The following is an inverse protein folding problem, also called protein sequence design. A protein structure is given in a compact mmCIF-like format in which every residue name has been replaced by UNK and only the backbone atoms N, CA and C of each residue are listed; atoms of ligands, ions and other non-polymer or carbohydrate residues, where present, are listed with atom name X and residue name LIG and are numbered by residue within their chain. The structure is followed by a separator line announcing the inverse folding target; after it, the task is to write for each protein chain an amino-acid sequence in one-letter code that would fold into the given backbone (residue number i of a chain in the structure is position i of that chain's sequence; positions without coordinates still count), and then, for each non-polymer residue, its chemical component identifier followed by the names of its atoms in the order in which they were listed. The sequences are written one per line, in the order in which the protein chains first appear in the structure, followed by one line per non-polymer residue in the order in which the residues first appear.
data_IF_411542316898
#
_entry.id   IF_411542316898
#
_cell.length_a   1.000
_cell.length_b   1.000
_cell.length_c   1.000
_cell.angle_alpha   90.00
_cell.angle_beta   90.00
_cell.angle_gamma   90.00
#
_symmetry.space_group_name_H-M   'P 1'
#
loop_
_entity.id
_entity.type
_entity.pdbx_description
1 polymer ?
#
# COMPACT_ATOMS: atom_id res chain seq x y z
N UNK A 1 1.43 -2.53 -39.08
CA UNK A 1 1.94 -2.35 -37.56
C UNK A 1 2.23 -0.93 -37.12
N UNK A 2 2.79 0.17 -38.53
CA UNK A 2 2.98 0.98 -37.82
C UNK A 2 2.51 2.18 -37.88
N UNK A 3 0.78 1.57 -38.50
CA UNK A 3 -0.19 3.21 -38.21
C UNK A 3 -0.90 2.88 -36.65
N UNK A 4 -0.48 1.58 -36.24
CA UNK A 4 -1.37 1.55 -35.15
C UNK A 4 -0.41 2.52 -33.58
N UNK A 5 0.71 2.50 -33.96
CA UNK A 5 1.72 3.11 -33.03
C UNK A 5 1.67 4.69 -33.38
N UNK A 6 1.14 5.23 -34.37
CA UNK A 6 1.06 6.40 -34.76
C UNK A 6 -0.20 7.11 -34.10
N UNK A 7 -1.61 6.00 -34.21
CA UNK A 7 -2.66 6.56 -33.52
C UNK A 7 -2.82 6.69 -32.00
N UNK A 8 -2.14 5.49 -31.58
CA UNK A 8 -2.12 5.16 -30.14
C UNK A 8 -1.04 6.74 -29.72
N UNK A 9 0.28 7.31 -30.71
CA UNK A 9 0.47 8.12 -30.28
C UNK A 9 -0.40 9.57 -30.25
N UNK A 10 -1.68 9.71 -31.10
CA UNK A 10 -2.29 10.73 -31.52
C UNK A 10 -3.29 10.37 -30.56
N UNK A 11 -3.25 9.43 -29.76
CA UNK A 11 -4.25 9.13 -28.67
C UNK A 11 -3.96 9.32 -27.40
N UNK A 12 -2.31 8.98 -27.10
CA UNK A 12 -2.19 9.73 -25.64
C UNK A 12 -1.60 11.08 -26.02
N UNK A 13 -1.78 11.73 -27.46
CA UNK A 13 -1.06 13.31 -27.09
C UNK A 13 -2.53 13.75 -26.65
N UNK A 14 -3.79 13.30 -26.61
CA UNK A 14 -5.01 14.03 -26.24
C UNK A 14 -4.92 14.69 -24.82
N UNK A 15 -4.51 15.29 -24.18
CA UNK A 15 -4.28 15.78 -22.75
C UNK A 15 -5.54 15.62 -21.72
N UNK A 16 -6.27 15.37 -21.90
CA UNK A 16 -7.38 14.62 -21.22
C UNK A 16 -7.26 13.02 -21.20
N UNK A 17 -6.37 12.34 -21.88
CA UNK A 17 -6.02 10.84 -21.83
C UNK A 17 -4.89 10.72 -20.59
N UNK A 18 -3.40 11.94 -21.41
CA UNK A 18 -2.11 11.69 -20.98
C UNK A 18 -2.54 12.09 -19.10
N UNK A 19 -3.19 13.47 -18.73
CA UNK A 19 -3.09 13.96 -17.55
C UNK A 19 -4.53 12.57 -16.57
N UNK A 20 -5.20 11.83 -17.21
CA UNK A 20 -5.78 10.55 -16.15
C UNK A 20 -5.01 9.67 -15.96
N UNK A 21 -4.03 9.02 -16.92
CA UNK A 21 -2.87 8.37 -16.68
C UNK A 21 -1.88 8.60 -15.77
N UNK A 22 -1.38 9.79 -15.65
CA UNK A 22 -0.69 10.26 -15.02
C UNK A 22 -1.50 10.28 -13.78
N UNK A 23 -2.60 10.98 -13.17
CA UNK A 23 -3.12 10.76 -11.75
C UNK A 23 -3.40 9.14 -11.39
N UNK A 24 -3.53 8.45 -12.38
CA UNK A 24 -3.82 6.39 -11.71
C UNK A 24 -2.48 6.07 -11.62
N UNK A 25 -1.34 6.54 -12.24
CA UNK A 25 -0.45 5.86 -11.60
C UNK A 25 0.75 6.49 -10.34
N UNK A 26 0.05 8.12 -10.15
CA UNK A 26 0.78 8.74 -9.36
C UNK A 26 0.14 8.37 -7.95
N UNK A 27 -1.23 8.10 -8.02
CA UNK A 27 -2.19 7.14 -6.95
C UNK A 27 -1.86 6.06 -6.68
N UNK A 28 -1.75 5.38 -7.25
CA UNK A 28 -1.22 3.36 -7.09
C UNK A 28 0.69 3.75 -7.12
N UNK A 29 1.53 4.45 -7.04
CA UNK A 29 2.57 4.48 -6.16
C UNK A 29 2.61 5.48 -4.54
N UNK A 30 1.87 6.35 -4.68
CA UNK A 30 2.09 7.31 -3.64
C UNK A 30 1.19 6.48 -2.60
N UNK A 31 0.19 6.01 -2.95
CA UNK A 31 -0.93 4.96 -1.99
C UNK A 31 0.08 3.92 -0.98
N UNK A 32 1.21 3.52 -1.72
CA UNK A 32 2.08 2.50 -1.09
C UNK A 32 3.32 3.63 0.28
N UNK A 33 3.41 4.82 -0.33
CA UNK A 33 4.32 5.52 -0.03
C UNK A 33 3.54 6.34 1.72
N UNK A 34 2.35 6.52 1.54
CA UNK A 34 1.22 6.88 2.85
C UNK A 34 1.24 5.72 3.61
N UNK A 35 1.09 4.41 2.63
CA UNK A 35 0.83 3.47 3.89
C UNK A 35 1.66 2.53 4.39
N UNK A 36 3.01 2.96 4.18
CA UNK A 36 4.38 2.55 4.67
C UNK A 36 4.34 3.48 5.89
N UNK A 37 4.19 4.64 5.40
CA UNK A 37 4.31 6.35 6.40
C UNK A 37 3.40 5.67 7.77
N UNK A 38 2.00 5.30 7.21
CA UNK A 38 1.64 5.24 8.09
C UNK A 38 1.99 3.92 9.20
N UNK A 39 2.37 3.04 8.54
CA UNK A 39 2.79 1.68 9.17
C UNK A 39 3.43 1.68 10.02
N UNK A 40 4.76 2.77 10.01
CA UNK A 40 6.16 2.79 10.14
C UNK A 40 6.27 3.92 11.53
N UNK A 41 5.34 4.99 10.63
CA UNK A 41 5.48 6.42 11.53
C UNK A 41 4.46 6.68 12.78
N UNK A 42 3.34 6.51 11.83
CA UNK A 42 1.85 6.91 12.91
C UNK A 42 1.47 5.97 13.63
N UNK A 43 1.35 4.87 12.99
CA UNK A 43 0.87 3.26 14.20
C UNK A 43 1.65 3.08 15.47
N UNK A 44 2.79 3.30 15.32
CA UNK A 44 3.54 3.16 17.03
C UNK A 44 2.88 4.01 17.67
N UNK A 45 3.14 5.46 17.93
CA UNK A 45 2.68 6.21 18.47
C UNK A 45 1.32 6.54 18.55
N UNK A 46 0.26 5.99 17.72
CA UNK A 46 -0.78 5.78 18.41
C UNK A 46 -1.37 4.39 19.00
N UNK A 47 -0.50 3.51 18.61
CA UNK A 47 -0.55 1.87 19.01
C UNK A 47 -0.74 2.40 20.82
N UNK A 48 0.69 3.04 21.17
CA UNK A 48 1.04 3.28 22.79
C UNK A 48 -0.23 4.46 23.38
N UNK A 49 -1.19 5.34 22.34
CA UNK A 49 -2.29 6.10 22.46
C UNK A 49 -3.34 5.48 22.97
N UNK A 50 -3.73 4.17 22.00
CA UNK A 50 -5.15 3.93 22.21
C UNK A 50 -4.51 2.10 23.20
N UNK A 51 -3.35 2.31 24.06
CA UNK A 51 -3.27 1.48 25.08
C UNK A 51 -2.70 0.28 24.55
N UNK A 52 -1.42 0.37 24.35
CA UNK A 52 -0.55 -0.52 23.90
C UNK A 52 -0.29 -1.81 23.06
N UNK A 53 -1.51 -1.44 22.54
CA UNK A 53 -2.01 -2.50 21.27
C UNK A 53 -0.62 -2.67 19.93
N UNK A 54 0.31 -3.64 19.65
CA UNK A 54 0.88 -3.25 18.71
C UNK A 54 0.22 -4.45 17.85
N UNK A 55 -0.64 -3.58 17.30
CA UNK A 55 -1.44 -3.97 16.01
C UNK A 55 -0.83 -4.62 14.74
N UNK A 56 1.08 -4.13 14.77
CA UNK A 56 1.47 -4.87 13.72
C UNK A 56 2.38 -6.65 13.96
N UNK A 57 2.16 -6.89 15.41
CA UNK A 57 1.94 -8.62 16.40
C UNK A 57 1.01 -9.18 16.53
N UNK A 58 -0.46 -8.28 16.68
CA UNK A 58 -1.94 -8.72 16.82
C UNK A 58 -2.33 -9.91 16.37
N UNK A 59 -1.68 -10.89 16.80
CA UNK A 59 -2.99 -12.47 16.87
C UNK A 59 -3.06 -12.97 18.42
N UNK A 60 -4.66 -13.86 18.08
CA UNK A 60 -4.90 -14.53 18.94
C UNK A 60 -4.50 -16.23 18.72
N UNK A 61 -3.55 -16.47 19.46
CA UNK A 61 -3.61 -18.05 19.32
C UNK A 61 -4.62 -18.41 19.98
N UNK A 62 -5.40 -19.48 18.76
CA UNK A 62 -6.28 -20.37 19.15
C UNK A 62 -6.02 -21.65 19.36
N UNK A 63 -4.91 -21.96 19.64
CA UNK A 63 -4.03 -23.66 20.19
C UNK A 63 -3.51 -23.53 21.63
N UNK A 64 -4.22 -24.22 22.57
CA UNK A 64 -3.11 -24.48 23.94
C UNK A 64 -2.01 -24.86 24.17
N UNK A 65 -1.41 -24.89 23.03
CA UNK A 65 -0.23 -26.08 23.09
C UNK A 65 1.55 -25.55 22.42
N UNK A 66 1.22 -24.06 21.77
CA UNK A 66 2.47 -23.64 21.57
C UNK A 66 2.72 -22.24 21.43
N UNK A 67 3.25 -21.86 22.63
CA UNK A 67 3.89 -20.20 23.22
C UNK A 67 4.59 -19.71 21.73
N UNK A 68 4.23 -19.41 20.91
CA UNK A 68 5.26 -18.85 19.88
C UNK A 68 4.91 -16.87 20.10
N UNK A 69 6.01 -16.53 20.41
CA UNK A 69 6.40 -15.29 20.73
C UNK A 69 6.52 -14.38 19.90
N UNK A 70 6.65 -14.92 18.30
CA UNK A 70 6.37 -14.21 17.42
C UNK A 70 5.27 -14.75 16.02
N UNK A 71 4.95 -13.97 15.29
CA UNK A 71 4.06 -14.46 13.76
C UNK A 71 5.01 -14.90 13.12
N UNK A 72 6.54 -14.93 12.82
CA UNK A 72 7.32 -15.97 12.20
C UNK A 72 7.54 -17.35 12.49
N UNK A 73 6.81 -17.93 13.92
CA UNK A 73 7.54 -18.99 14.57
C UNK A 73 5.96 -19.64 14.56
N UNK A 74 4.90 -18.61 14.69
CA UNK A 74 3.36 -19.49 14.66
C UNK A 74 3.08 -19.88 13.11
#
# INVERSE_FOLDING_TARGET
MNDFLSEFKRFIMRGNVLDMAIGVVVEAAFSKIVSSLVTYIIMPPLGVLLGGIDFSNFFILLSTTKRAETLAEA
#
